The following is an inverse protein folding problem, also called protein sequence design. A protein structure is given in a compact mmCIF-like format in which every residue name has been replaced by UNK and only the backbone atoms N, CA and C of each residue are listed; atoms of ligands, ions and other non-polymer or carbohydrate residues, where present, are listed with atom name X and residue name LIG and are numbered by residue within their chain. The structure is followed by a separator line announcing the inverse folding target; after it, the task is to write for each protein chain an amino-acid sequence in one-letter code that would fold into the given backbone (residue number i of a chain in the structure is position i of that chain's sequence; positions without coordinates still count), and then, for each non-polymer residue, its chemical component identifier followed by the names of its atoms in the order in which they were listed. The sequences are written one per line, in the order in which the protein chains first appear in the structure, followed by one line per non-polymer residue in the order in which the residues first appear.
data_IF_313559740905
#
_entry.id   IF_313559740905
#
_cell.length_a   1.000
_cell.length_b   1.000
_cell.length_c   1.000
_cell.angle_alpha   90.00
_cell.angle_beta   90.00
_cell.angle_gamma   90.00
#
_symmetry.space_group_name_H-M   'P 1'
#
loop_
_entity.id
_entity.type
_entity.pdbx_description
1 polymer ?
#
# COMPACT_ATOMS: atom_id res chain seq x y z
N UNK A 1 -26.71 -14.02 -21.77
CA UNK A 1 -25.82 -13.12 -21.30
C UNK A 1 -25.04 -12.46 -21.60
N UNK A 2 -25.64 -11.64 -22.00
CA UNK A 2 -25.04 -10.24 -22.72
C UNK A 2 -23.64 -9.07 -22.16
N UNK A 3 -23.10 -8.99 -22.61
CA UNK A 3 -22.07 -8.30 -21.99
C UNK A 3 -22.15 -6.92 -21.84
N UNK A 4 -21.90 -6.72 -20.41
CA UNK A 4 -21.88 -5.06 -20.28
C UNK A 4 -20.92 -4.59 -21.46
N UNK A 5 -21.91 -2.91 -21.66
CA UNK A 5 -20.93 -1.99 -23.11
C UNK A 5 -19.87 -1.43 -21.85
N UNK A 6 -18.71 -0.92 -22.48
CA UNK A 6 -17.61 -0.56 -22.18
C UNK A 6 -17.83 1.32 -21.58
N UNK A 7 -18.62 1.68 -20.71
CA UNK A 7 -18.63 3.05 -20.63
C UNK A 7 -16.97 3.39 -20.39
N UNK A 8 -16.62 4.10 -21.56
CA UNK A 8 -15.43 5.27 -21.70
C UNK A 8 -15.34 6.05 -20.17
N UNK A 9 -15.08 5.71 -19.01
CA UNK A 9 -14.85 6.78 -18.67
C UNK A 9 -13.22 7.77 -18.91
N UNK A 10 -13.47 9.01 -19.40
CA UNK A 10 -12.37 9.65 -19.47
C UNK A 10 -11.69 10.18 -18.28
N UNK A 11 -10.38 9.46 -18.42
CA UNK A 11 -9.51 9.37 -17.06
C UNK A 11 -8.53 10.49 -17.21
N UNK A 12 -8.98 11.57 -18.00
CA UNK A 12 -8.23 12.95 -18.20
C UNK A 12 -8.44 13.76 -17.72
N UNK A 13 -9.96 13.51 -16.77
CA UNK A 13 -10.44 14.95 -16.29
C UNK A 13 -9.93 14.82 -14.40
N UNK A 14 -8.88 14.25 -13.95
CA UNK A 14 -8.88 14.50 -12.54
C UNK A 14 -7.56 14.25 -12.05
N UNK A 15 -6.84 15.19 -12.70
CA UNK A 15 -5.58 15.26 -12.17
C UNK A 15 -5.46 16.87 -11.57
N UNK A 16 -5.28 17.13 -10.28
CA UNK A 16 -5.36 18.08 -9.46
C UNK A 16 -4.56 19.13 -9.80
N UNK A 17 -4.81 20.00 -10.49
CA UNK A 17 -4.11 21.28 -11.48
C UNK A 17 -3.59 21.97 -10.30
N UNK A 18 -2.50 21.55 -9.15
CA UNK A 18 -2.03 22.36 -8.12
C UNK A 18 -1.25 21.20 -7.00
N UNK A 19 -0.86 20.66 -7.49
CA UNK A 19 0.32 20.00 -6.52
C UNK A 19 1.85 20.83 -7.02
N UNK A 20 2.17 21.48 -6.12
CA UNK A 20 3.06 21.99 -5.26
C UNK A 20 4.15 20.87 -5.05
N UNK A 21 4.82 20.47 -6.54
CA UNK A 21 6.06 19.52 -6.52
C UNK A 21 7.45 20.77 -5.98
N UNK A 22 7.80 20.70 -4.65
CA UNK A 22 8.45 21.67 -3.93
C UNK A 22 9.72 20.58 -3.96
N UNK A 23 10.54 20.55 -5.37
CA UNK A 23 11.61 20.44 -5.48
C UNK A 23 12.94 20.78 -4.50
N UNK A 24 12.72 20.55 -3.35
CA UNK A 24 13.93 20.70 -2.17
C UNK A 24 15.25 20.58 -2.66
N UNK A 25 16.05 20.95 -3.25
CA UNK A 25 17.33 20.46 -3.69
C UNK A 25 18.37 21.45 -2.49
N UNK A 26 18.57 20.87 -2.11
CA UNK A 26 20.11 21.58 -0.90
C UNK A 26 21.13 21.53 -1.97
N UNK A 27 21.97 23.08 -1.83
CA UNK A 27 22.54 23.20 -2.90
C UNK A 27 24.18 22.11 -2.70
N UNK A 28 23.85 21.28 -4.16
CA UNK A 28 24.71 20.27 -3.85
C UNK A 28 26.36 21.12 -4.30
N UNK A 29 27.45 20.40 -3.50
CA UNK A 29 28.66 20.85 -4.27
C UNK A 29 29.08 19.96 -5.49
N UNK A 30 29.52 20.56 -6.57
CA UNK A 30 29.31 20.37 -7.85
C UNK A 30 30.14 19.35 -8.18
N UNK A 31 29.30 17.84 -8.01
CA UNK A 31 30.07 16.79 -8.83
C UNK A 31 29.64 16.69 -9.91
N UNK A 32 30.20 16.89 -11.38
CA UNK A 32 30.25 16.94 -12.60
C UNK A 32 29.50 16.03 -13.27
N UNK A 33 27.90 16.61 -13.61
CA UNK A 33 26.73 15.87 -14.33
C UNK A 33 27.12 14.61 -15.20
N UNK A 34 28.39 14.55 -15.62
CA UNK A 34 28.85 14.00 -16.91
C UNK A 34 28.45 12.54 -17.23
N UNK A 35 28.22 11.96 -15.58
CA UNK A 35 28.48 10.28 -15.96
C UNK A 35 27.55 9.04 -15.44
N UNK A 36 26.56 9.79 -14.84
CA UNK A 36 25.39 8.99 -14.40
C UNK A 36 24.29 9.16 -15.29
N UNK A 37 23.87 8.36 -16.34
CA UNK A 37 22.89 7.86 -16.74
C UNK A 37 21.93 8.09 -15.56
N UNK A 38 21.06 8.38 -15.12
CA UNK A 38 19.44 7.99 -14.19
C UNK A 38 19.16 6.91 -14.57
N UNK A 39 19.20 6.10 -13.45
CA UNK A 39 18.97 4.53 -13.90
C UNK A 39 17.46 4.43 -13.66
N UNK A 40 16.91 4.63 -14.12
CA UNK A 40 15.41 4.47 -14.47
C UNK A 40 14.92 3.41 -13.49
N UNK A 41 14.04 3.60 -12.17
CA UNK A 41 13.82 2.67 -11.50
C UNK A 41 12.72 1.82 -11.65
N UNK A 42 12.91 0.62 -11.76
CA UNK A 42 12.40 -0.79 -11.45
C UNK A 42 11.41 -0.63 -10.61
N UNK A 43 10.98 -0.30 -9.42
CA UNK A 43 10.23 -0.03 -8.27
C UNK A 43 10.32 1.56 -7.77
N UNK A 44 9.11 1.41 -7.35
CA UNK A 44 8.51 3.00 -6.66
C UNK A 44 8.24 2.52 -5.18
N UNK A 45 9.22 2.43 -4.07
CA UNK A 45 8.37 2.35 -2.62
C UNK A 45 7.58 3.35 -2.41
N UNK A 46 6.54 3.23 -2.37
CA UNK A 46 5.58 4.62 -1.88
C UNK A 46 4.79 4.75 -0.54
N UNK A 47 4.92 5.16 0.07
CA UNK A 47 5.25 5.77 1.41
C UNK A 47 4.27 7.49 1.61
N UNK A 48 2.97 6.66 2.05
CA UNK A 48 2.07 7.74 2.38
C UNK A 48 2.03 7.95 4.24
N UNK A 49 2.37 9.24 4.64
CA UNK A 49 2.88 9.38 5.93
C UNK A 49 2.10 10.58 6.42
N UNK A 50 1.64 10.50 7.93
CA UNK A 50 0.97 11.79 8.89
C UNK A 50 1.67 11.56 10.16
N UNK A 51 2.37 12.52 10.89
CA UNK A 51 2.75 12.67 12.00
C UNK A 51 3.23 11.91 12.77
N UNK A 52 4.26 10.95 11.86
CA UNK A 52 5.06 9.51 12.07
C UNK A 52 6.62 9.75 11.44
N UNK A 53 7.22 10.93 11.38
CA UNK A 53 8.69 10.89 10.93
C UNK A 53 9.85 10.43 11.56
N UNK A 54 9.71 9.84 12.68
CA UNK A 54 10.84 8.98 13.51
C UNK A 54 10.44 7.52 12.62
N UNK A 55 9.24 6.97 12.77
CA UNK A 55 8.89 5.78 12.09
C UNK A 55 9.62 5.92 10.34
N UNK A 56 8.92 6.75 9.95
CA UNK A 56 9.23 6.96 8.62
C UNK A 56 11.08 7.09 7.79
N UNK A 57 11.93 7.42 9.06
CA UNK A 57 13.41 7.10 8.86
C UNK A 57 12.95 6.02 8.66
N UNK A 58 13.16 4.82 9.82
CA UNK A 58 13.51 3.53 9.57
C UNK A 58 12.85 3.23 8.23
N UNK A 59 11.70 3.33 8.05
CA UNK A 59 10.97 3.15 6.85
C UNK A 59 11.87 2.72 5.78
N UNK A 60 11.96 4.17 5.33
CA UNK A 60 13.44 4.88 4.00
C UNK A 60 14.42 3.70 4.41
N UNK A 61 15.62 4.08 5.62
CA UNK A 61 16.64 3.47 5.78
C UNK A 61 15.92 1.59 5.14
N UNK A 62 15.36 0.62 5.94
CA UNK A 62 15.11 -0.52 5.36
C UNK A 62 14.73 -0.31 4.10
N UNK A 63 14.55 0.38 3.13
CA UNK A 63 14.27 0.55 1.54
C UNK A 63 16.04 0.05 0.86
N UNK A 64 16.90 1.00 1.42
CA UNK A 64 18.24 1.16 1.15
C UNK A 64 18.92 0.29 1.50
N UNK A 65 18.76 -0.11 2.95
CA UNK A 65 19.36 -1.21 3.26
C UNK A 65 19.18 -2.84 2.51
N UNK A 66 18.21 -2.86 1.41
CA UNK A 66 18.12 -3.96 0.77
C UNK A 66 19.30 -4.12 -0.48
N UNK A 67 20.30 -2.79 -0.71
CA UNK A 67 20.83 -2.80 -1.64
C UNK A 67 20.58 -2.94 -2.71
N UNK A 68 19.63 -2.53 -3.57
CA UNK A 68 18.61 -2.50 -4.60
C UNK A 68 19.11 -1.02 -5.77
N UNK A 69 19.87 -0.97 -6.23
CA UNK A 69 20.08 0.07 -7.13
C UNK A 69 19.32 1.00 -7.70
N UNK A 70 18.20 0.13 -8.13
CA UNK A 70 16.87 0.57 -8.89
C UNK A 70 15.96 0.66 -8.39
N UNK A 71 16.14 1.66 -7.11
CA UNK A 71 14.69 1.69 -6.57
C UNK A 71 14.82 3.14 -6.15
N UNK A 72 13.45 3.66 -6.09
CA UNK A 72 12.91 5.05 -6.15
C UNK A 72 12.18 5.36 -4.80
N UNK A 73 12.66 6.07 -3.68
CA UNK A 73 11.46 6.10 -2.15
C UNK A 73 10.72 7.22 -2.87
N UNK A 74 9.12 7.25 -2.85
CA UNK A 74 8.21 8.26 -2.83
C UNK A 74 7.79 8.57 -1.57
N UNK A 75 8.40 9.82 -1.25
CA UNK A 75 7.15 9.87 0.64
C UNK A 75 6.27 10.58 -0.10
N UNK A 76 4.89 10.68 0.47
CA UNK A 76 4.03 11.60 0.40
C UNK A 76 3.74 11.96 2.05
N UNK A 77 3.94 13.25 2.03
CA UNK A 77 2.88 13.95 3.99
C UNK A 77 2.01 14.45 3.58
N UNK A 78 0.95 13.79 3.80
CA UNK A 78 -0.21 14.08 4.06
C UNK A 78 -0.83 15.31 5.07
N UNK A 79 0.23 16.47 5.15
CA UNK A 79 -0.63 17.49 6.04
C UNK A 79 -0.21 17.20 7.57
N UNK A 80 0.94 16.58 8.05
CA UNK A 80 1.81 16.09 9.04
C UNK A 80 1.70 17.64 9.63
N UNK A 81 1.21 18.21 11.63
CA UNK A 81 1.50 19.19 12.42
C UNK A 81 3.10 19.62 11.91
N UNK A 82 4.34 18.79 11.96
CA UNK A 82 5.67 18.64 12.03
C UNK A 82 6.12 18.03 10.70
N UNK A 83 6.11 18.75 9.55
CA UNK A 83 6.64 18.23 8.59
C UNK A 83 7.69 17.31 8.49
N UNK A 84 7.31 16.10 7.76
CA UNK A 84 8.20 15.36 7.55
C UNK A 84 9.68 15.40 6.63
N UNK A 85 9.67 16.28 6.33
CA UNK A 85 10.91 17.17 5.87
C UNK A 85 12.02 17.32 6.69
N UNK A 86 11.54 17.67 7.79
CA UNK A 86 12.42 17.98 9.05
C UNK A 86 13.11 16.66 9.27
N UNK A 87 12.33 15.73 9.25
CA UNK A 87 13.06 14.40 10.52
C UNK A 87 13.53 13.95 9.36
N UNK A 88 13.37 13.85 8.10
CA UNK A 88 14.31 13.44 6.83
C UNK A 88 15.67 14.10 6.62
N UNK A 89 15.63 15.35 7.08
CA UNK A 89 16.98 16.57 7.25
C UNK A 89 17.94 15.42 8.29
N UNK A 90 16.83 15.49 9.49
CA UNK A 90 17.87 15.81 10.61
C UNK A 90 18.73 13.89 10.55
N UNK A 91 18.05 13.20 9.98
CA UNK A 91 18.49 11.70 9.49
C UNK A 91 19.59 11.88 8.19
N UNK A 92 19.88 12.98 7.59
CA UNK A 92 20.72 12.88 6.60
C UNK A 92 19.77 12.83 5.08
N UNK A 93 18.23 12.43 5.05
CA UNK A 93 17.79 11.57 4.02
C UNK A 93 17.73 12.35 3.25
N UNK A 94 17.49 13.64 3.48
CA UNK A 94 17.02 14.67 2.20
C UNK A 94 18.27 14.72 0.77
N UNK A 95 19.23 14.54 1.00
CA UNK A 95 20.44 14.47 -0.13
C UNK A 95 20.51 13.07 -0.61
N UNK A 96 19.70 11.75 -0.15
CA UNK A 96 19.74 11.14 -1.36
C UNK A 96 18.62 11.30 -2.37
N UNK A 97 19.51 11.36 -3.83
CA UNK A 97 18.41 11.24 -4.82
C UNK A 97 17.15 10.75 -5.04
N UNK A 98 17.46 9.37 -4.67
CA UNK A 98 16.32 8.09 -4.77
C UNK A 98 15.56 8.47 -4.24
N UNK A 99 15.43 9.69 -3.34
CA UNK A 99 14.31 9.77 -2.25
C UNK A 99 13.47 11.16 -2.86
N UNK A 100 11.91 11.12 -3.15
CA UNK A 100 11.14 12.02 -3.62
C UNK A 100 10.26 12.07 -2.74
N UNK A 101 10.33 13.85 -2.07
CA UNK A 101 9.32 14.23 -1.01
C UNK A 101 8.11 15.24 -1.31
N UNK A 102 6.99 14.40 -1.18
CA UNK A 102 5.88 15.07 -1.76
C UNK A 102 4.95 15.68 -0.59
N UNK A 103 4.78 17.03 -0.38
CA UNK A 103 3.78 17.50 1.04
C UNK A 103 2.75 18.27 0.31
N UNK A 104 1.75 18.23 1.22
CA UNK A 104 0.38 18.41 0.77
C UNK A 104 -0.64 18.57 1.65
N UNK A 105 -1.63 19.50 1.36
CA UNK A 105 -2.70 19.60 2.69
C UNK A 105 -3.75 18.15 3.33
N UNK A 106 -3.71 17.92 3.65
CA UNK A 106 -4.19 16.38 4.50
C UNK A 106 -6.07 16.33 3.53
N UNK A 107 -5.75 15.39 2.98
CA UNK A 107 -7.10 14.87 2.30
C UNK A 107 -7.21 12.76 2.86
N UNK A 108 -6.07 12.40 3.23
CA UNK A 108 -6.67 10.86 3.54
C UNK A 108 -5.25 10.10 2.75
N UNK A 109 -5.22 9.16 3.62
CA UNK A 109 -4.75 8.19 3.01
C UNK A 109 -4.87 7.69 1.32
N UNK A 110 -6.07 7.60 0.99
CA UNK A 110 -6.26 7.42 -0.42
C UNK A 110 -5.54 8.28 -1.30
N UNK A 111 -5.73 9.65 -1.19
CA UNK A 111 -5.49 10.88 -1.99
C UNK A 111 -4.03 10.80 -1.89
N UNK A 112 -3.27 10.77 -0.34
CA UNK A 112 -1.77 10.62 -0.21
C UNK A 112 -1.03 9.08 -1.14
N UNK A 113 -1.70 8.25 -1.14
CA UNK A 113 -1.34 6.86 -2.27
C UNK A 113 -1.62 7.57 -3.43
N UNK A 114 -2.39 8.35 -4.10
CA UNK A 114 -2.66 8.37 -5.47
C UNK A 114 -1.60 9.63 -5.84
N UNK A 115 -1.64 10.54 -4.71
CA UNK A 115 -0.10 11.55 -5.25
C UNK A 115 1.10 10.65 -5.31
N UNK A 116 1.36 10.08 -4.69
CA UNK A 116 2.36 8.95 -4.66
C UNK A 116 2.55 8.17 -5.97
N UNK A 117 1.59 7.64 -6.72
CA UNK A 117 1.00 6.77 -7.76
C UNK A 117 1.62 7.83 -9.09
N UNK A 118 0.90 9.16 -8.95
CA UNK A 118 1.44 10.08 -9.97
C UNK A 118 2.38 10.52 -10.29
N UNK A 119 3.53 10.87 -9.29
CA UNK A 119 4.77 11.31 -9.33
C UNK A 119 5.85 9.90 -9.58
N UNK A 120 5.40 8.51 -9.28
CA UNK A 120 6.02 7.51 -9.10
C UNK A 120 6.70 7.05 -10.69
N UNK A 121 8.10 6.88 -10.73
CA UNK A 121 8.49 6.64 -12.49
C UNK A 121 8.69 5.22 -12.34
N UNK A 122 8.78 4.31 -11.56
CA UNK A 122 9.12 2.98 -11.01
C UNK A 122 8.41 2.24 -12.10
N UNK A 123 8.30 0.91 -12.89
CA UNK A 123 7.42 -0.04 -13.28
C UNK A 123 6.28 -0.18 -12.26
N UNK A 124 7.00 -1.09 -11.73
CA UNK A 124 6.40 -1.52 -10.12
C UNK A 124 6.26 -0.27 -8.90
N UNK A 125 5.30 -0.12 -8.47
CA UNK A 125 4.95 0.69 -7.18
C UNK A 125 4.79 -0.45 -6.27
N UNK A 126 5.58 -0.48 -5.31
CA UNK A 126 6.00 -1.22 -4.12
C UNK A 126 5.17 -0.54 -2.88
N UNK A 127 4.09 -0.58 -2.12
CA UNK A 127 3.17 -0.05 -0.79
C UNK A 127 4.27 -0.51 0.34
N UNK A 128 4.58 0.89 1.40
CA UNK A 128 5.09 0.70 2.27
C UNK A 128 4.60 1.85 3.58
N UNK A 129 3.69 1.15 4.19
CA UNK A 129 3.21 1.71 5.48
C UNK A 129 4.27 2.22 6.37
N UNK A 130 4.12 4.02 6.69
CA UNK A 130 5.20 4.21 7.16
C UNK A 130 5.56 4.41 8.63
N UNK A 131 5.07 2.86 9.00
CA UNK A 131 5.57 2.16 10.16
C UNK A 131 5.75 0.44 10.30
N UNK A 132 6.22 0.43 8.99
CA UNK A 132 7.18 -0.77 8.78
C UNK A 132 8.16 -1.08 7.85
N UNK A 133 8.77 -1.76 8.00
CA UNK A 133 10.31 -1.94 7.40
C UNK A 133 10.61 -3.29 6.02
N UNK A 134 10.84 -2.78 5.10
CA UNK A 134 11.39 -3.96 4.26
C UNK A 134 12.30 -4.99 4.83
N UNK A 135 12.59 -6.63 4.37
CA UNK A 135 13.42 -7.51 5.01
C UNK A 135 14.33 -6.83 3.61
N UNK A 136 15.47 -7.21 4.06
CA UNK A 136 17.11 -7.33 3.44
C UNK A 136 16.91 -7.97 1.55
N UNK A 137 16.60 -8.93 1.64
CA UNK A 137 16.47 -9.56 0.41
C UNK A 137 14.82 -9.19 -0.19
N UNK A 138 14.48 -8.23 -0.01
CA UNK A 138 12.69 -7.95 -0.50
C UNK A 138 12.44 -7.90 -1.67
N UNK A 139 13.52 -7.07 -2.63
CA UNK A 139 13.39 -6.97 -4.35
C UNK A 139 13.77 -8.50 -4.91
N UNK A 140 15.02 -8.72 -4.42
CA UNK A 140 15.46 -9.70 -5.10
C UNK A 140 14.09 -11.27 -5.29
N UNK A 141 13.43 -11.39 -4.08
CA UNK A 141 12.25 -11.96 -3.72
C UNK A 141 11.12 -11.81 -4.87
N UNK A 142 10.83 -10.48 -4.79
CA UNK A 142 9.51 -9.38 -5.59
C UNK A 142 10.51 -9.54 -7.24
N UNK A 143 11.59 -9.65 -7.60
CA UNK A 143 12.53 -9.79 -9.03
C UNK A 143 12.16 -10.95 -9.20
N UNK A 144 12.74 -12.26 -8.48
CA UNK A 144 12.04 -13.74 -8.88
C UNK A 144 11.35 -13.77 -9.53
N UNK A 145 10.15 -13.23 -8.49
CA UNK A 145 8.45 -13.62 -8.93
C UNK A 145 8.23 -13.12 -10.12
N UNK A 146 8.65 -11.58 -10.27
CA UNK A 146 8.08 -11.03 -11.27
C UNK A 146 8.42 -11.43 -12.68
N UNK A 147 10.22 -11.57 -12.69
CA UNK A 147 10.53 -12.19 -13.47
C UNK A 147 9.88 -13.76 -14.36
N UNK A 148 9.71 -14.72 -13.73
CA UNK A 148 8.91 -15.76 -13.45
C UNK A 148 7.73 -15.84 -13.92
N UNK A 149 7.14 -14.92 -13.52
CA UNK A 149 5.67 -15.03 -13.85
C UNK A 149 5.10 -13.91 -14.90
N UNK A 150 5.79 -12.72 -14.86
CA UNK A 150 5.18 -11.65 -15.36
C UNK A 150 3.90 -10.89 -14.49
N UNK A 151 3.69 -11.08 -13.79
CA UNK A 151 2.38 -11.24 -12.35
C UNK A 151 2.08 -9.62 -12.57
N UNK A 152 0.91 -9.14 -12.79
CA UNK A 152 0.81 -7.61 -12.51
C UNK A 152 0.51 -7.07 -11.20
N UNK A 153 -0.22 -7.87 -10.27
CA UNK A 153 0.22 -7.87 -8.45
C UNK A 153 0.90 -8.83 -7.60
N UNK A 154 1.85 -8.57 -6.76
CA UNK A 154 2.20 -9.17 -5.66
C UNK A 154 1.57 -8.94 -4.51
N UNK A 155 1.07 -9.94 -3.41
CA UNK A 155 1.38 -9.51 -2.39
C UNK A 155 2.29 -10.70 -1.38
N UNK A 156 2.80 -10.59 0.14
CA UNK A 156 3.67 -11.61 0.26
C UNK A 156 3.35 -12.12 1.46
N UNK A 157 4.00 -13.03 1.99
CA UNK A 157 4.10 -12.96 3.45
C UNK A 157 4.58 -12.00 4.11
N UNK A 158 4.27 -12.07 5.73
CA UNK A 158 5.13 -10.64 6.22
C UNK A 158 5.49 -11.58 7.57
N UNK A 159 7.22 -10.33 7.93
CA UNK A 159 7.17 -10.95 9.20
C UNK A 159 6.43 -10.09 10.79
N UNK A 160 5.58 -10.49 11.66
CA UNK A 160 5.37 -9.95 12.66
C UNK A 160 6.19 -9.55 13.45
N UNK A 161 6.21 -8.50 14.22
CA UNK A 161 7.49 -8.16 14.98
C UNK A 161 6.27 -7.77 16.37
N UNK A 162 6.33 -8.08 17.50
CA UNK A 162 6.18 -7.71 18.64
C UNK A 162 6.56 -7.07 19.84
N UNK A 163 6.76 -6.80 20.90
CA UNK A 163 7.67 -6.59 22.03
C UNK A 163 8.22 -8.02 22.26
N UNK A 164 7.39 -8.89 22.22
CA UNK A 164 7.47 -10.20 22.40
C UNK A 164 8.31 -11.28 21.79
N UNK A 165 7.96 -11.08 20.25
CA UNK A 165 8.14 -12.29 19.41
C UNK A 165 8.46 -11.60 18.41
N UNK A 166 8.82 -12.15 17.01
CA UNK A 166 9.07 -12.29 15.74
C UNK A 166 8.73 -13.75 15.22
N UNK A 167 7.76 -13.68 14.53
CA UNK A 167 7.37 -14.97 13.70
C UNK A 167 6.56 -14.59 12.08
N UNK A 168 6.76 -15.31 10.75
CA UNK A 168 6.28 -15.12 9.50
C UNK A 168 5.25 -15.39 9.58
N UNK A 169 3.97 -14.77 8.97
CA UNK A 169 2.83 -14.83 8.57
C UNK A 169 2.38 -15.50 7.58
N UNK A 170 2.10 -16.33 7.06
CA UNK A 170 1.68 -16.98 5.81
C UNK A 170 0.40 -16.53 5.31
N UNK A 171 0.47 -15.77 4.17
CA UNK A 171 -0.26 -16.11 3.58
C UNK A 171 -1.10 -16.94 2.91
N UNK A 172 -2.72 -17.12 2.63
CA UNK A 172 -3.49 -18.01 1.65
C UNK A 172 -3.26 -17.75 0.02
N UNK A 173 -2.79 -18.82 -0.86
CA UNK A 173 -2.87 -18.38 -2.14
C UNK A 173 -4.16 -18.91 -2.91
N UNK A 174 -4.58 -18.25 -3.95
CA UNK A 174 -5.84 -18.18 -4.85
C UNK A 174 -5.81 -19.01 -6.03
N UNK A 175 -6.31 -19.28 -6.65
CA UNK A 175 -6.13 -19.95 -7.97
C UNK A 175 -7.62 -18.91 -8.80
N UNK A 176 -8.20 -18.31 -8.30
CA UNK A 176 -9.44 -16.99 -9.26
C UNK A 176 -9.72 -16.05 -8.06
N UNK A 177 -10.34 -15.04 -9.38
CA UNK A 177 -10.63 -13.98 -8.29
C UNK A 177 -11.76 -14.25 -7.77
N UNK A 178 -12.88 -15.03 -8.17
CA UNK A 178 -13.93 -15.04 -7.44
C UNK A 178 -13.46 -15.81 -5.98
N UNK A 179 -12.70 -16.59 -6.24
CA UNK A 179 -12.25 -17.75 -4.60
C UNK A 179 -11.55 -16.48 -3.76
N UNK A 180 -10.42 -15.72 -4.10
CA UNK A 180 -9.85 -14.28 -3.22
C UNK A 180 -10.93 -13.57 -2.86
N UNK A 181 -12.00 -12.89 -3.98
CA UNK A 181 -13.37 -11.96 -3.55
C UNK A 181 -13.91 -12.30 -2.25
N UNK A 182 -14.26 -13.74 -2.38
CA UNK A 182 -14.93 -14.08 -1.07
C UNK A 182 -14.42 -14.51 -0.23
N UNK A 183 -13.21 -14.79 0.05
CA UNK A 183 -12.10 -14.66 1.04
C UNK A 183 -11.67 -13.41 1.84
N UNK A 184 -12.00 -12.57 1.26
CA UNK A 184 -11.91 -10.93 1.20
C UNK A 184 -13.04 -10.84 2.36
N UNK A 185 -13.88 -10.60 1.59
CA UNK A 185 -15.24 -10.85 2.10
C UNK A 185 -15.65 -11.13 3.22
N UNK A 186 -15.44 -12.53 3.42
CA UNK A 186 -16.24 -13.44 4.26
C UNK A 186 -14.56 -13.82 5.55
N UNK A 187 -13.56 -13.57 5.30
CA UNK A 187 -12.18 -14.13 6.27
C UNK A 187 -12.67 -13.07 7.39
N UNK A 188 -12.48 -13.37 8.79
CA UNK A 188 -11.88 -12.91 9.92
C UNK A 188 -10.62 -11.84 9.92
N UNK A 189 -9.67 -12.33 9.69
CA UNK A 189 -8.60 -11.68 8.80
C UNK A 189 -8.39 -11.55 7.09
N UNK A 190 -7.93 -10.52 6.76
CA UNK A 190 -8.05 -10.26 5.50
C UNK A 190 -6.99 -11.47 5.09
N UNK A 191 -6.96 -11.62 3.99
CA UNK A 191 -6.00 -12.67 3.42
C UNK A 191 -4.92 -11.88 2.53
N UNK A 192 -4.54 -11.28 2.39
CA UNK A 192 -3.35 -10.37 2.57
C UNK A 192 -2.75 -9.28 3.37
N UNK A 193 -1.34 -8.23 3.19
CA UNK A 193 -1.37 -7.61 4.03
C UNK A 193 -1.08 -6.37 2.88
N UNK A 194 -1.80 -5.16 3.01
CA UNK A 194 -1.67 -4.34 1.84
C UNK A 194 0.13 -3.34 1.61
N UNK A 195 0.69 -3.41 2.62
CA UNK A 195 2.47 -3.40 3.28
C UNK A 195 2.85 -4.22 2.99
N UNK A 196 3.90 -4.28 1.90
CA UNK A 196 4.76 -5.18 0.59
C UNK A 196 4.14 -5.56 -0.71
N UNK A 197 2.97 -5.10 -0.34
CA UNK A 197 2.39 -5.05 -2.26
C UNK A 197 2.95 -4.46 -3.39
N UNK A 198 2.94 -5.19 -4.31
CA UNK A 198 3.93 -4.88 -5.31
C UNK A 198 3.17 -4.76 -6.99
N UNK A 199 2.46 -3.79 -7.82
CA UNK A 199 1.68 -3.66 -8.43
C UNK A 199 2.10 -2.90 -9.64
N UNK A 200 2.17 -3.57 -11.06
CA UNK A 200 2.73 -2.87 -12.19
C UNK A 200 1.44 -1.50 -12.30
N UNK A 201 2.62 -0.69 -12.26
CA UNK A 201 1.90 1.00 -12.35
C UNK A 201 0.63 1.35 -13.06
N UNK A 202 0.80 0.17 -14.14
CA UNK A 202 -0.19 0.59 -15.28
C UNK A 202 -1.48 -0.11 -15.13
N UNK A 203 -1.42 -1.18 -14.22
CA UNK A 203 -2.94 -1.82 -13.61
C UNK A 203 -3.39 -1.21 -12.32
N UNK A 204 -2.47 -0.47 -12.20
CA UNK A 204 -3.19 0.66 -10.61
C UNK A 204 -3.58 1.80 -11.17
N UNK A 205 -2.53 2.29 -12.64
CA UNK A 205 -3.33 3.57 -13.19
C UNK A 205 -4.78 3.16 -13.65
N UNK A 206 -4.83 2.13 -14.48
CA UNK A 206 -6.36 1.44 -15.60
C UNK A 206 -7.02 1.17 -14.19
N UNK A 207 -6.84 0.93 -12.70
CA UNK A 207 -8.07 0.97 -12.07
C UNK A 207 -8.35 2.11 -11.49
N UNK A 208 -7.41 3.44 -11.92
CA UNK A 208 -8.45 4.64 -11.09
C UNK A 208 -7.35 4.61 -9.81
N UNK A 209 -6.60 4.03 -9.32
CA UNK A 209 -5.84 4.29 -8.24
C UNK A 209 -6.87 3.93 -7.05
N UNK A 210 -6.56 4.36 -6.14
CA UNK A 210 -7.47 4.35 -4.40
C UNK A 210 -8.75 5.29 -4.73
N UNK A 211 -9.47 4.70 -4.37
CA UNK A 211 -10.81 5.49 -4.02
C UNK A 211 -11.00 6.55 -2.77
N UNK A 212 -10.90 7.80 -3.27
CA UNK A 212 -10.52 9.15 -2.25
C UNK A 212 -12.03 8.90 -1.53
N UNK A 213 -13.20 8.64 -2.09
CA UNK A 213 -14.05 8.86 -1.09
C UNK A 213 -14.23 7.91 0.34
N UNK A 214 -13.55 7.26 -0.41
CA UNK A 214 -13.09 6.17 1.49
C UNK A 214 -11.99 6.21 1.93
N UNK A 215 -12.70 6.69 3.41
CA UNK A 215 -11.78 6.94 4.91
C UNK A 215 -10.85 6.08 5.21
N UNK A 216 -11.56 4.20 5.26
CA UNK A 216 -11.17 3.21 5.79
C UNK A 216 -10.81 2.14 4.58
N UNK A 217 -10.08 1.37 4.65
CA UNK A 217 -10.52 0.14 3.75
C UNK A 217 -10.06 0.23 2.34
N UNK A 218 -9.40 1.21 2.05
CA UNK A 218 -8.97 1.93 1.03
C UNK A 218 -8.39 0.58 0.44
N UNK A 219 -7.32 0.08 0.45
CA UNK A 219 -6.93 -1.38 0.53
C UNK A 219 -7.30 -2.59 0.27
N UNK A 220 -8.76 -2.78 0.65
CA UNK A 220 -9.48 -3.74 0.63
C UNK A 220 -10.22 -3.22 -0.53
N UNK A 221 -10.77 -2.31 -1.36
CA UNK A 221 -11.39 -2.07 -1.67
C UNK A 221 -10.78 -1.90 -3.31
N UNK A 222 -9.58 -1.56 -3.22
CA UNK A 222 -8.69 -1.66 -4.53
C UNK A 222 -8.79 -3.11 -5.05
N UNK A 223 -8.38 -4.28 -3.88
CA UNK A 223 -8.55 -5.37 -4.34
C UNK A 223 -9.94 -6.02 -4.81
N UNK A 224 -11.16 -5.94 -3.75
CA UNK A 224 -11.63 -6.35 -4.68
C UNK A 224 -12.32 -5.61 -5.76
N UNK A 225 -11.81 -4.40 -6.36
CA UNK A 225 -12.02 -3.69 -7.64
C UNK A 225 -11.18 -4.48 -8.36
N UNK A 226 -9.89 -4.50 -8.45
CA UNK A 226 -8.95 -5.62 -9.24
C UNK A 226 -9.77 -7.13 -9.45
N UNK A 227 -10.20 -7.66 -8.36
CA UNK A 227 -10.89 -8.79 -8.49
C UNK A 227 -11.84 -8.88 -9.34
N UNK A 228 -12.47 -7.80 -9.58
CA UNK A 228 -14.04 -7.86 -10.26
C UNK A 228 -13.54 -7.08 -11.77
N UNK A 229 -12.40 -6.93 -12.09
CA UNK A 229 -11.61 -6.89 -13.08
C UNK A 229 -10.83 -8.25 -13.59
N UNK A 230 -11.14 -9.26 -13.23
CA UNK A 230 -10.12 -10.37 -13.61
C UNK A 230 -8.83 -10.35 -13.00
N UNK A 231 -8.41 -9.54 -12.20
CA UNK A 231 -7.14 -9.50 -11.94
C UNK A 231 -6.77 -9.95 -10.42
N UNK A 232 -6.27 -11.40 -10.36
CA UNK A 232 -5.78 -11.71 -9.55
C UNK A 232 -4.31 -11.85 -9.01
N UNK A 233 -3.94 -10.99 -7.97
CA UNK A 233 -2.78 -10.80 -7.08
C UNK A 233 -1.88 -12.55 -6.85
N UNK A 234 -0.77 -12.50 -7.39
CA UNK A 234 -0.26 -13.85 -7.08
C UNK A 234 0.50 -13.60 -5.93
N UNK A 235 0.48 -14.42 -5.14
CA UNK A 235 1.09 -14.43 -3.58
C UNK A 235 2.88 -14.92 -3.73
N UNK A 236 3.73 -14.15 -3.32
CA UNK A 236 5.02 -14.56 -2.98
C UNK A 236 5.26 -15.20 -1.24
N UNK A 237 5.73 -16.36 -1.65
CA UNK A 237 5.61 -17.37 -0.17
C UNK A 237 6.50 -16.20 0.59
N UNK A 238 7.86 -15.81 0.24
CA UNK A 238 8.30 -15.02 1.04
C UNK A 238 8.27 -13.87 1.40
N UNK A 239 8.73 -13.79 2.96
CA UNK A 239 8.58 -12.37 3.56
C UNK A 239 9.04 -10.95 2.76
N UNK A 240 8.40 -9.98 2.46
CA UNK A 240 9.02 -8.29 1.93
C UNK A 240 8.85 -7.67 2.84
N UNK A 241 7.99 -7.84 3.87
CA UNK A 241 7.86 -6.99 5.11
C UNK A 241 7.63 -7.07 6.48
N UNK A 242 8.78 -6.41 7.35
CA UNK A 242 8.58 -6.62 8.84
C UNK A 242 7.43 -5.44 9.24
N UNK A 243 6.30 -6.15 9.76
CA UNK A 243 4.92 -5.19 10.32
C UNK A 243 5.12 -5.08 11.65
N UNK A 244 5.49 -3.77 12.20
CA UNK A 244 5.65 -3.66 13.84
C UNK A 244 3.89 -3.58 14.23
N UNK A 245 3.86 -4.32 15.14
CA UNK A 245 2.41 -4.42 15.98
C UNK A 245 2.81 -3.22 16.97
N UNK A 246 1.87 -2.29 16.73
CA UNK A 246 1.54 -1.19 18.34
C UNK A 246 0.40 -0.64 18.47
N UNK A 247 -0.12 0.10 19.40
CA UNK A 247 -1.35 0.19 19.73
C UNK A 247 -1.92 1.46 19.04
N UNK A 248 -1.14 2.25 18.41
CA UNK A 248 -1.46 3.19 17.32
C UNK A 248 -1.66 3.04 16.29
N UNK A 249 -1.76 1.50 15.75
CA UNK A 249 -2.56 1.27 14.19
C UNK A 249 -3.82 1.65 14.48
N UNK A 250 -3.75 2.08 13.26
CA UNK A 250 -5.55 2.44 12.96
C UNK A 250 -6.53 1.50 12.65
N UNK A 251 -5.73 0.29 12.67
CA UNK A 251 -6.92 -1.06 12.83
C UNK A 251 -8.04 -1.03 13.95
N UNK A 252 -7.65 -0.49 14.98
CA UNK A 252 -8.03 -0.52 16.11
C UNK A 252 -9.66 0.12 16.12
N UNK A 253 -9.94 1.27 14.74
CA UNK A 253 -11.35 1.95 15.03
C UNK A 253 -12.09 0.90 14.06
N UNK A 254 -12.82 0.24 15.36
CA UNK A 254 -14.12 -1.28 15.11
C UNK A 254 -15.56 -0.66 14.66
N UNK A 255 -15.53 0.23 15.42
CA UNK A 255 -17.39 0.37 14.75
C UNK A 255 -17.51 1.35 13.74
N UNK A 256 -16.67 2.04 13.26
CA UNK A 256 -16.36 2.51 11.78
C UNK A 256 -15.91 1.74 10.71
N UNK A 257 -14.99 0.76 11.31
CA UNK A 257 -14.88 -0.27 10.20
C UNK A 257 -16.19 -1.17 9.94
N UNK A 258 -17.38 -1.13 10.42
CA UNK A 258 -18.59 -2.23 9.62
C UNK A 258 -19.25 -1.49 8.77
N UNK A 259 -19.58 -0.31 8.94
CA UNK A 259 -20.03 0.92 7.89
C UNK A 259 -19.56 0.76 6.33
N UNK A 260 -18.13 0.17 6.64
CA UNK A 260 -17.44 0.13 5.57
C UNK A 260 -17.75 -1.05 4.94
N UNK A 261 -17.75 -1.92 5.81
CA UNK A 261 -17.54 -3.69 5.49
C UNK A 261 -18.76 -4.14 4.47
N UNK A 262 -20.12 -3.27 4.93
CA UNK A 262 -21.52 -3.24 4.57
C UNK A 262 -21.49 -2.57 3.22
N UNK A 263 -20.40 -1.32 2.89
CA UNK A 263 -20.82 -1.02 1.62
C UNK A 263 -20.35 -1.94 0.42
N UNK A 264 -18.98 -2.60 1.40
CA UNK A 264 -18.04 -3.56 0.07
C UNK A 264 -18.87 -4.36 -0.04
N UNK A 265 -19.42 -5.34 0.71
CA UNK A 265 -20.62 -6.26 0.33
C UNK A 265 -21.50 -6.02 -0.38
N UNK A 266 -21.77 -4.74 0.09
CA UNK A 266 -23.35 -4.21 -0.83
C UNK A 266 -22.91 -4.58 -2.62
N UNK A 267 -21.87 -3.85 -2.14
CA UNK A 267 -20.68 -3.31 -3.85
C UNK A 267 -20.70 -4.87 -4.36
N UNK A 268 -19.46 -5.55 -4.20
CA UNK A 268 -18.84 -6.48 -4.68
C UNK A 268 -19.55 -7.76 -4.59
N UNK A 269 -20.75 -8.42 -3.42
CA UNK A 269 -20.86 -9.54 -3.50
C UNK A 269 -21.96 -9.84 -4.43
N UNK A 270 -22.17 -10.62 -4.38
CA UNK A 270 -23.40 -11.28 -5.32
C UNK A 270 -25.12 -10.97 -4.43
N UNK A 271 -25.60 -10.87 -5.24
CA UNK A 271 -26.93 -10.37 -4.52
C UNK A 271 -27.39 -11.11 -3.63
N UNK A 272 -27.63 -12.28 -4.02
CA UNK A 272 -27.89 -13.88 -3.16
C UNK A 272 -27.31 -13.83 -1.81
N UNK A 273 -26.40 -13.71 -1.43
CA UNK A 273 -25.26 -13.84 -0.16
C UNK A 273 -24.84 -12.29 0.20
N UNK A 274 -25.38 -11.29 -0.27
CA UNK A 274 -25.31 -10.11 1.18
C UNK A 274 -25.26 -9.96 2.59
N UNK A 275 -26.73 -10.39 2.72
CA UNK A 275 -27.64 -10.80 4.11
C UNK A 275 -26.68 -11.52 4.74
N UNK A 276 -26.14 -12.54 4.26
CA UNK A 276 -25.35 -13.57 4.79
C UNK A 276 -24.21 -13.50 5.39
N UNK A 277 -23.53 -12.42 4.03
CA UNK A 277 -21.89 -12.11 4.51
C UNK A 277 -21.68 -10.85 5.17
N UNK A 278 -23.00 -9.94 5.38
CA UNK A 278 -23.17 -9.24 6.37
C UNK A 278 -23.65 -9.68 7.68
N UNK A 279 -24.30 -10.36 7.82
CA UNK A 279 -24.67 -11.01 9.41
C UNK A 279 -23.23 -11.99 9.84
N UNK A 280 -22.48 -12.54 8.70
CA UNK A 280 -20.80 -13.26 9.42
C UNK A 280 -20.13 -12.19 9.60
N UNK A 281 -20.35 -10.90 9.48
CA UNK A 281 -19.00 -10.07 8.70
C UNK A 281 -19.37 -9.46 10.59
N UNK A 282 -20.47 -9.28 11.09
CA UNK A 282 -20.84 -8.48 12.01
C UNK A 282 -20.87 -9.52 13.34
N UNK A 283 -21.04 -10.83 13.24
CA UNK A 283 -20.61 -12.06 14.18
C UNK A 283 -19.13 -11.87 14.27
N UNK A 284 -18.21 -12.00 13.04
CA UNK A 284 -16.77 -11.61 13.27
C UNK A 284 -16.52 -10.65 14.19
N UNK A 285 -16.81 -9.66 13.91
CA UNK A 285 -16.11 -7.80 14.67
C UNK A 285 -16.63 -8.14 16.26
N UNK A 286 -18.00 -9.02 16.80
CA UNK A 286 -18.37 -9.32 17.59
C UNK A 286 -16.84 -9.93 18.75
N UNK A 287 -17.04 -10.94 17.73
CA UNK A 287 -16.20 -12.17 18.44
C UNK A 287 -14.80 -11.52 18.35
N UNK A 288 -14.30 -10.81 17.91
CA UNK A 288 -12.70 -9.97 18.01
C UNK A 288 -12.91 -9.09 19.34
N UNK A 289 -14.32 -8.36 19.36
CA UNK A 289 -14.48 -7.78 20.72
C UNK A 289 -14.56 -8.32 21.84
N UNK A 290 -14.84 -9.39 21.83
CA UNK A 290 -15.33 -10.00 23.10
C UNK A 290 -13.55 -10.95 23.31
N UNK A 291 -12.85 -11.38 22.58
CA UNK A 291 -11.38 -11.55 22.75
C UNK A 291 -10.44 -10.65 23.09
N UNK A 292 -10.87 -9.14 23.02
CA UNK A 292 -10.02 -8.42 23.50
C UNK A 292 -10.51 -7.36 24.25
N UNK A 293 -11.66 -8.15 24.92
CA UNK A 293 -12.38 -7.65 26.37
C UNK A 293 -12.00 -8.13 27.58
N UNK A 294 -11.22 -9.70 27.28
CA UNK A 294 -11.04 -10.41 28.40
C UNK A 294 -9.80 -10.33 28.52
N UNK A 295 -8.55 -10.12 27.76
CA UNK A 295 -7.22 -9.96 27.63
C UNK A 295 -6.69 -8.79 27.96
N UNK A 296 -7.41 -7.86 28.91
CA UNK A 296 -7.05 -6.63 29.49
C UNK A 296 -7.11 -6.78 31.62
#
# INVERSE_FOLDING_TARGET
MTPFPPDSVDVTAQVPRQLQVHDVRAPAETIDPATRTPVKPTFSVCIAVRDRSALLVNSIQSVFATGAADVEVVVVDDGSGTPSQEGLADAGLLADERIRLVRRPARGIAAARNTALAVARGRYITVLDSDDELTADAFDHLRGLLDATGAPWVYTDYEEITNSSQRVIRMPAYQSPPEMLRAVLTRPRLPFKHSGMTIDRRVLTDLGGYNEDMRIKVDVELVLRALRHDILPVRLGEPVVKFRRHDSNISHKRLTGLGAWYGLISEYAPRRSRLRMKAYRTASEIAKWGVSAVGR
#
